data_IF_352102283412
#
_entry.id   IF_352102283412
#
_cell.length_a   1.000
_cell.length_b   1.000
_cell.length_c   1.000
_cell.angle_alpha   90.00
_cell.angle_beta   90.00
_cell.angle_gamma   90.00
#
_symmetry.space_group_name_H-M   'P 1'
#
loop_
_entity.id
_entity.type
_entity.pdbx_description
1 polymer ?
#
# COMPACT_ATOMS: atom_id res chain seq x y z
N UNK A 1 10.56 -27.58 7.92
CA UNK A 1 9.06 -26.83 8.52
C UNK A 1 8.70 -26.03 7.18
N UNK A 2 7.33 -26.73 7.15
CA UNK A 2 6.99 -25.53 5.50
C UNK A 2 6.91 -23.79 6.14
N UNK A 3 7.10 -23.39 5.46
CA UNK A 3 6.76 -21.68 6.07
C UNK A 3 5.80 -21.06 5.03
N UNK A 4 4.31 -21.41 5.37
CA UNK A 4 3.27 -20.73 5.07
C UNK A 4 3.68 -19.56 5.46
N UNK A 5 3.46 -18.60 3.87
CA UNK A 5 3.64 -16.87 3.81
C UNK A 5 2.91 -16.79 4.72
N UNK A 6 3.26 -15.85 5.41
CA UNK A 6 2.81 -15.08 6.80
C UNK A 6 2.19 -13.44 5.78
N UNK A 7 1.31 -13.34 5.50
CA UNK A 7 0.92 -12.18 5.01
C UNK A 7 0.19 -11.16 5.71
N UNK A 8 0.61 -9.60 5.85
CA UNK A 8 0.12 -8.63 6.36
C UNK A 8 -0.11 -7.70 5.62
N UNK A 9 -1.96 -7.43 5.66
CA UNK A 9 -2.57 -6.70 4.31
C UNK A 9 -4.29 -6.75 4.66
N UNK A 10 -4.45 -6.27 3.41
CA UNK A 10 -5.62 -6.50 3.14
C UNK A 10 -6.10 -8.09 2.00
N UNK A 11 -7.38 -8.69 2.19
CA UNK A 11 -7.72 -9.73 1.19
C UNK A 11 -8.63 -9.26 0.50
N UNK A 12 -9.03 -10.03 -0.74
CA UNK A 12 -10.61 -10.13 -1.34
C UNK A 12 -10.76 -8.68 -1.87
N UNK A 13 -12.01 -8.47 -1.93
CA UNK A 13 -12.66 -6.82 -2.28
C UNK A 13 -11.58 -5.55 -1.60
N UNK A 14 -11.25 -5.84 0.13
CA UNK A 14 -10.81 -4.56 0.12
C UNK A 14 -9.37 -4.41 -0.08
N UNK A 15 -8.46 -5.48 -0.50
CA UNK A 15 -7.25 -5.46 -1.12
C UNK A 15 -7.58 -4.57 -2.55
N UNK A 16 -8.58 -5.43 -3.36
CA UNK A 16 -9.07 -4.51 -4.40
C UNK A 16 -9.15 -2.75 -4.63
N UNK A 17 -10.07 -2.52 -3.44
CA UNK A 17 -10.54 -1.31 -3.28
C UNK A 17 -9.00 -0.51 -2.87
N UNK A 18 -8.15 -1.09 -1.88
CA UNK A 18 -7.08 -0.42 -1.19
C UNK A 18 -6.63 -0.11 -2.77
N UNK A 19 -6.12 -1.40 -3.87
CA UNK A 19 -5.35 -0.84 -5.30
C UNK A 19 -5.84 0.18 -6.44
N UNK A 20 -6.94 0.48 -6.10
CA UNK A 20 -7.90 1.53 -6.61
C UNK A 20 -7.24 2.84 -6.47
N UNK A 21 -7.29 2.80 -5.08
CA UNK A 21 -7.07 4.43 -4.68
C UNK A 21 -6.05 4.61 -5.08
N UNK A 22 -4.99 3.79 -4.21
CA UNK A 22 -3.49 3.63 -3.95
C UNK A 22 -2.95 4.26 -5.99
N UNK A 23 -3.32 3.14 -6.49
CA UNK A 23 -2.52 3.59 -7.88
C UNK A 23 -3.73 4.03 -8.82
N UNK A 24 -4.68 4.89 -8.30
CA UNK A 24 -5.65 5.79 -9.52
C UNK A 24 -6.49 4.87 -10.61
N UNK A 25 -6.51 3.65 -10.56
CA UNK A 25 -7.40 2.60 -11.37
C UNK A 25 -8.61 3.25 -11.47
N UNK A 26 -9.12 2.42 -12.28
CA UNK A 26 -11.13 2.82 -12.81
C UNK A 26 -11.54 1.54 -11.73
N UNK A 27 -13.04 2.07 -11.45
CA UNK A 27 -13.57 1.34 -10.78
C UNK A 27 -14.83 2.09 -11.32
N UNK A 28 -16.31 0.61 -10.89
CA UNK A 28 -17.29 1.35 -11.32
C UNK A 28 -17.91 2.01 -9.81
N UNK A 29 -19.06 3.36 -9.45
CA UNK A 29 -19.02 3.66 -8.50
C UNK A 29 -19.94 3.06 -7.54
N UNK A 30 -21.23 2.25 -9.01
CA UNK A 30 -22.18 1.31 -7.72
C UNK A 30 -22.10 -0.24 -8.99
N UNK A 31 -22.95 -1.65 -8.50
CA UNK A 31 -22.69 -2.42 -9.75
C UNK A 31 -23.47 -2.15 -10.91
N UNK A 32 -22.94 -2.13 -11.99
CA UNK A 32 -23.78 -1.39 -12.97
C UNK A 32 -23.57 0.03 -13.48
N UNK A 33 -22.69 0.53 -12.64
CA UNK A 33 -22.78 2.23 -12.77
C UNK A 33 -22.26 2.50 -13.84
N UNK A 34 -21.41 4.27 -13.64
CA UNK A 34 -20.65 4.25 -14.25
C UNK A 34 -19.54 4.19 -13.93
N UNK A 35 -18.25 3.78 -14.89
CA UNK A 35 -16.42 3.91 -14.35
C UNK A 35 -15.78 5.35 -13.84
N UNK A 36 -15.32 5.20 -13.26
CA UNK A 36 -14.52 6.62 -13.13
C UNK A 36 -13.35 6.00 -12.78
N UNK A 37 -12.46 7.14 -13.10
CA UNK A 37 -10.56 7.02 -12.67
C UNK A 37 -10.27 7.93 -11.50
N UNK A 38 -9.92 6.70 -10.28
CA UNK A 38 -9.61 7.75 -9.01
C UNK A 38 -8.57 8.46 -9.22
N UNK A 39 -7.91 9.46 -8.43
CA UNK A 39 -6.60 10.17 -8.60
C UNK A 39 -6.20 9.56 -7.73
N UNK A 40 -4.98 8.77 -7.90
CA UNK A 40 -3.51 8.20 -7.32
C UNK A 40 -3.96 9.05 -5.90
N UNK A 41 -3.41 7.84 -4.94
CA UNK A 41 -2.91 8.76 -3.41
C UNK A 41 -1.85 8.83 -3.18
N UNK A 42 -1.18 10.17 -3.74
CA UNK A 42 0.23 10.35 -3.41
C UNK A 42 0.30 10.20 -1.76
N UNK A 43 1.26 9.81 -1.49
CA UNK A 43 1.62 9.78 -0.11
C UNK A 43 3.03 10.65 0.31
N UNK A 44 2.20 11.46 1.46
CA UNK A 44 3.01 12.47 1.70
C UNK A 44 4.53 11.91 2.09
N UNK A 45 5.43 11.65 1.21
CA UNK A 45 6.77 11.24 1.11
C UNK A 45 7.43 11.40 2.79
N UNK A 46 8.22 10.57 3.12
CA UNK A 46 9.29 11.17 3.98
C UNK A 46 10.30 11.95 2.96
N UNK A 47 10.94 13.41 4.26
CA UNK A 47 11.81 13.98 3.83
C UNK A 47 12.89 12.94 4.03
N UNK A 48 14.21 12.96 3.39
CA UNK A 48 15.61 12.86 2.80
C UNK A 48 16.22 12.83 4.71
N UNK A 49 15.54 13.40 5.29
CA UNK A 49 16.23 13.05 6.84
C UNK A 49 15.64 12.28 6.90
N UNK A 50 14.09 12.40 7.57
CA UNK A 50 13.12 11.19 7.89
C UNK A 50 13.89 9.95 7.09
N UNK A 51 13.60 9.69 5.86
CA UNK A 51 14.20 8.73 5.01
C UNK A 51 15.87 8.18 5.77
N UNK A 52 16.68 9.18 6.48
CA UNK A 52 18.02 8.52 6.65
C UNK A 52 17.37 8.38 8.20
N UNK A 53 16.77 8.70 9.32
CA UNK A 53 16.33 7.98 10.50
C UNK A 53 16.06 6.57 10.12
N UNK A 54 14.43 6.70 9.18
CA UNK A 54 13.83 5.67 9.24
C UNK A 54 15.18 4.32 9.19
N UNK A 55 15.66 4.35 7.80
CA UNK A 55 16.87 3.45 7.78
C UNK A 55 17.92 3.45 8.71
N UNK A 56 18.36 3.84 9.16
CA UNK A 56 19.06 3.50 10.36
C UNK A 56 18.77 3.13 11.82
N UNK A 57 17.19 3.39 11.84
CA UNK A 57 16.40 2.54 13.10
C UNK A 57 16.09 1.10 12.40
N UNK A 58 16.15 1.09 11.13
CA UNK A 58 15.75 -0.23 10.77
C UNK A 58 17.29 -0.83 10.63
N UNK A 59 18.42 -0.28 10.29
CA UNK A 59 19.97 -1.38 10.52
C UNK A 59 20.27 -1.51 12.14
N UNK A 60 19.69 -0.72 13.10
CA UNK A 60 20.01 -1.01 14.16
C UNK A 60 19.53 -1.77 15.06
N UNK A 61 18.28 -2.37 14.06
CA UNK A 61 17.10 -3.36 14.90
C UNK A 61 17.32 -4.29 13.93
N UNK A 62 17.97 -4.51 13.01
CA UNK A 62 18.29 -5.81 11.91
C UNK A 62 19.73 -6.65 12.24
N UNK A 63 20.63 -6.17 13.10
CA UNK A 63 21.38 -6.43 13.13
C UNK A 63 21.20 -8.12 14.26
N UNK A 64 21.67 -9.28 14.06
CA UNK A 64 21.39 -10.11 14.95
C UNK A 64 22.91 -10.68 15.02
#
# INVERSE_FOLDING_TARGET
>A
MNKDPLAVGFGGRMARLARVHQFGEKATINPGGPEYRYPARVLLGLTDVERVMVRDHLLGNVTI
#
